data_IF_410395939411
#
_entry.id   IF_410395939411
#
_cell.length_a   1.000
_cell.length_b   1.000
_cell.length_c   1.000
_cell.angle_alpha   90.00
_cell.angle_beta   90.00
_cell.angle_gamma   90.00
#
_symmetry.space_group_name_H-M   'P 1'
#
loop_
_entity.id
_entity.type
_entity.pdbx_description
1 polymer ?
#
# COMPACT_ATOMS: atom_id res chain seq x y z
N UNK A 1 67.19 -11.50 -51.58
CA UNK A 1 67.40 -10.77 -50.41
C UNK A 1 66.06 -10.80 -49.33
N UNK A 2 65.93 -11.24 -48.38
CA UNK A 2 65.05 -12.30 -47.62
C UNK A 2 65.18 -11.18 -45.97
N UNK A 3 64.52 -10.28 -45.79
CA UNK A 3 64.36 -9.13 -44.48
C UNK A 3 63.13 -10.16 -43.32
N UNK A 4 64.00 -10.90 -42.48
CA UNK A 4 63.00 -11.65 -41.37
C UNK A 4 62.59 -10.72 -40.39
N UNK A 5 61.19 -10.40 -40.61
CA UNK A 5 60.45 -9.75 -40.18
C UNK A 5 59.93 -10.23 -38.27
N UNK A 6 60.52 -10.31 -37.52
CA UNK A 6 60.63 -10.67 -35.90
C UNK A 6 59.40 -10.22 -35.35
N UNK A 7 58.83 -11.13 -35.16
CA UNK A 7 56.66 -10.57 -34.34
C UNK A 7 57.12 -11.17 -32.91
N UNK A 8 57.35 -9.89 -32.44
CA UNK A 8 57.36 -9.68 -31.03
C UNK A 8 55.87 -10.52 -30.25
N UNK A 9 55.70 -11.17 -29.73
CA UNK A 9 54.34 -11.70 -29.39
C UNK A 9 54.64 -10.78 -27.51
N UNK A 10 53.44 -10.03 -27.53
CA UNK A 10 53.40 -9.42 -26.13
C UNK A 10 52.66 -10.53 -25.39
N UNK A 11 52.70 -10.52 -24.06
CA UNK A 11 51.77 -11.72 -23.54
C UNK A 11 51.43 -10.18 -22.66
N UNK A 12 50.00 -9.75 -23.04
CA UNK A 12 49.22 -8.71 -22.08
C UNK A 12 48.18 -9.70 -21.09
N UNK A 13 48.71 -9.39 -19.91
CA UNK A 13 48.11 -10.28 -18.50
C UNK A 13 47.25 -9.16 -18.81
N UNK A 14 45.85 -9.40 -18.93
CA UNK A 14 44.48 -8.73 -18.36
C UNK A 14 44.06 -9.05 -17.45
N UNK A 15 43.98 -8.19 -16.23
CA UNK A 15 43.94 -8.40 -15.40
C UNK A 15 42.23 -7.86 -15.03
N UNK A 16 41.68 -8.84 -15.03
CA UNK A 16 40.11 -8.60 -15.00
C UNK A 16 39.53 -8.24 -13.25
N UNK A 17 39.44 -6.91 -13.56
CA UNK A 17 38.44 -6.49 -12.23
C UNK A 17 37.44 -6.56 -12.15
N UNK A 18 36.78 -8.21 -11.53
CA UNK A 18 35.20 -8.63 -11.67
C UNK A 18 34.65 -7.27 -10.26
N UNK A 19 34.18 -6.47 -10.53
CA UNK A 19 33.70 -5.27 -10.01
C UNK A 19 31.82 -6.43 -9.19
N UNK A 20 32.41 -6.66 -8.09
CA UNK A 20 31.33 -7.44 -7.45
C UNK A 20 30.46 -6.53 -7.41
N UNK A 21 28.98 -5.71 -7.82
CA UNK A 21 27.92 -5.07 -7.25
C UNK A 21 26.85 -5.77 -6.57
N UNK A 22 27.88 -5.48 -4.92
CA UNK A 22 26.47 -6.03 -3.89
C UNK A 22 25.48 -5.12 -4.00
N UNK A 23 24.61 -5.78 -4.65
CA UNK A 23 23.01 -5.70 -4.43
C UNK A 23 23.06 -5.78 -2.97
N UNK A 24 22.48 -4.56 -2.62
CA UNK A 24 22.01 -4.34 -1.04
C UNK A 24 20.13 -4.66 -1.27
N UNK A 25 20.01 -6.21 -0.58
CA UNK A 25 18.57 -6.18 -0.89
C UNK A 25 18.37 -5.71 0.44
N UNK A 26 17.49 -4.20 0.33
CA UNK A 26 17.06 -3.58 1.59
C UNK A 26 15.61 -4.61 1.72
N UNK A 27 15.69 -5.20 3.18
CA UNK A 27 14.43 -5.30 3.37
C UNK A 27 13.53 -4.48 3.64
N UNK A 28 11.76 -4.28 2.95
CA UNK A 28 10.87 -4.17 3.19
C UNK A 28 10.76 -4.11 4.66
N UNK A 29 10.70 -3.33 6.04
CA UNK A 29 10.15 -3.94 7.04
C UNK A 29 8.29 -3.73 6.70
N UNK A 30 8.00 -4.79 7.38
CA UNK A 30 6.51 -5.03 6.98
C UNK A 30 5.75 -3.88 7.95
N UNK A 31 4.84 -2.87 7.35
CA UNK A 31 4.58 -1.58 8.07
C UNK A 31 3.31 -2.75 9.04
N UNK A 32 3.29 -2.35 10.37
CA UNK A 32 2.36 -2.68 11.30
C UNK A 32 0.85 -2.85 11.07
N UNK A 33 0.20 -1.55 10.48
CA UNK A 33 -0.76 -1.36 9.32
C UNK A 33 -1.31 -2.42 8.84
N UNK A 34 -0.36 -2.89 8.12
CA UNK A 34 -0.45 -4.21 7.24
C UNK A 34 -0.42 -5.57 8.14
N UNK A 35 0.45 -5.77 8.49
CA UNK A 35 -0.01 -7.20 9.80
C UNK A 35 -1.35 -6.81 10.38
N UNK A 36 -1.74 -5.57 11.14
CA UNK A 36 -3.01 -5.21 11.66
C UNK A 36 -4.09 -6.06 10.84
N UNK A 37 -4.04 -5.51 9.46
CA UNK A 37 -5.03 -5.62 8.19
C UNK A 37 -5.22 -7.10 7.96
N UNK A 38 -4.58 -7.44 8.17
CA UNK A 38 -4.20 -9.03 8.28
C UNK A 38 -4.91 -10.08 9.31
N UNK A 39 -4.34 -9.56 10.78
CA UNK A 39 -5.28 -10.15 12.08
C UNK A 39 -6.20 -9.70 12.12
N UNK A 40 -7.23 -7.99 11.22
CA UNK A 40 -8.55 -8.25 11.35
C UNK A 40 -8.37 -6.90 12.55
N UNK A 41 -7.48 -6.47 13.38
CA UNK A 41 -7.51 -5.56 14.23
C UNK A 41 -7.51 -4.06 13.35
N UNK A 42 -7.48 -3.85 12.37
CA UNK A 42 -7.97 -2.89 11.39
C UNK A 42 -8.11 -3.07 10.50
N UNK A 43 -9.33 -2.28 10.04
CA UNK A 43 -10.13 -2.44 8.64
C UNK A 43 -10.79 -1.31 8.00
N UNK A 44 -10.58 -0.79 6.85
CA UNK A 44 -11.58 -0.66 6.03
C UNK A 44 -12.90 0.19 6.30
N UNK A 45 -13.46 1.45 6.24
CA UNK A 45 -14.75 1.69 6.70
C UNK A 45 -15.13 2.42 5.50
N UNK A 46 -16.75 2.46 5.73
CA UNK A 46 -17.81 3.22 4.72
C UNK A 46 -17.50 4.53 4.83
N UNK A 47 -16.73 5.08 5.79
CA UNK A 47 -16.20 6.65 5.69
C UNK A 47 -15.50 6.54 4.82
N UNK A 48 -14.91 5.93 4.48
CA UNK A 48 -13.35 6.20 4.05
C UNK A 48 -11.95 6.03 3.91
N UNK A 49 -11.93 5.81 5.39
CA UNK A 49 -10.62 5.74 6.35
C UNK A 49 -10.71 4.16 6.78
N UNK A 50 -9.30 4.16 7.51
CA UNK A 50 -8.87 3.19 8.33
C UNK A 50 -9.80 3.18 9.59
N UNK A 51 -9.83 2.14 10.68
CA UNK A 51 -10.42 1.94 11.91
C UNK A 51 -9.65 1.35 12.39
N UNK A 52 -9.44 1.03 13.55
CA UNK A 52 -9.29 -0.04 14.46
C UNK A 52 -10.03 -0.36 14.82
N UNK A 53 -10.28 -1.77 15.38
CA UNK A 53 -11.13 -2.90 15.91
C UNK A 53 -10.37 -3.31 17.08
N UNK A 54 -10.63 -2.78 18.20
CA UNK A 54 -10.44 -3.17 19.57
C UNK A 54 -9.02 -2.45 20.16
N UNK A 55 -7.93 -3.12 20.67
CA UNK A 55 -7.35 -2.30 21.79
C UNK A 55 -5.95 -2.30 20.38
N UNK A 56 -5.62 -1.31 20.37
CA UNK A 56 -4.25 -1.00 20.07
C UNK A 56 -3.04 -0.38 20.35
N UNK A 57 -1.77 -0.69 20.35
CA UNK A 57 -0.38 -0.10 20.83
C UNK A 57 -0.67 1.21 20.37
N UNK A 58 0.41 1.96 20.96
CA UNK A 58 0.89 3.99 20.64
C UNK A 58 0.94 3.79 18.82
N UNK A 59 2.05 3.14 18.87
CA UNK A 59 2.89 2.93 17.55
C UNK A 59 1.61 2.47 16.45
N UNK A 60 0.79 1.50 16.09
CA UNK A 60 0.01 0.70 15.29
C UNK A 60 -1.16 2.35 15.18
N UNK A 61 -1.42 2.98 16.65
CA UNK A 61 -2.52 4.26 16.37
C UNK A 61 -1.99 4.92 15.20
N UNK A 62 -0.58 5.57 15.48
CA UNK A 62 0.56 6.47 14.97
C UNK A 62 0.54 6.22 13.55
N UNK A 63 0.70 5.13 12.93
CA UNK A 63 0.25 4.68 11.74
C UNK A 63 -1.17 4.58 11.16
N UNK A 64 -1.68 4.10 11.67
CA UNK A 64 -3.80 4.67 10.98
C UNK A 64 -3.66 5.43 10.85
N UNK A 65 -3.55 6.70 12.16
CA UNK A 65 -3.46 7.81 12.11
C UNK A 65 -2.77 8.97 10.83
N UNK A 66 -1.42 8.60 10.59
CA UNK A 66 -0.61 8.97 9.37
C UNK A 66 -1.15 8.96 8.09
N UNK A 67 -1.96 7.62 7.99
CA UNK A 67 -2.52 7.27 6.81
C UNK A 67 -4.08 7.56 6.50
N UNK A 68 -4.79 7.93 7.41
CA UNK A 68 -5.81 9.05 7.43
C UNK A 68 -5.96 10.55 7.54
N UNK A 69 -4.72 10.39 7.72
CA UNK A 69 -4.38 12.21 7.45
C UNK A 69 -3.85 12.42 6.22
N UNK A 70 -3.02 11.18 5.23
CA UNK A 70 -2.83 11.14 4.06
C UNK A 70 -3.79 11.00 2.87
N UNK A 71 -5.24 10.26 3.67
CA UNK A 71 -6.75 10.26 2.87
C UNK A 71 -7.13 11.49 3.00
N UNK A 72 -7.29 12.04 3.67
CA UNK A 72 -7.80 13.41 4.30
C UNK A 72 -7.26 14.28 3.06
N UNK A 73 -6.47 14.76 3.19
CA UNK A 73 -5.35 15.27 2.22
C UNK A 73 -5.61 15.62 1.11
N UNK A 74 -5.62 13.77 0.13
CA UNK A 74 -6.13 13.65 -1.31
C UNK A 74 -7.61 14.08 -1.27
N UNK A 75 -8.48 13.29 -0.20
CA UNK A 75 -10.15 13.76 -0.38
C UNK A 75 -10.41 15.28 -0.49
N UNK A 76 -9.59 16.27 0.26
CA UNK A 76 -9.90 17.63 -0.01
C UNK A 76 -9.64 18.25 -1.09
N UNK A 77 -8.35 17.75 -1.85
CA UNK A 77 -8.19 18.10 -3.03
C UNK A 77 -8.70 17.62 -4.13
N UNK A 78 -9.31 16.20 -4.02
CA UNK A 78 -10.29 15.89 -5.10
C UNK A 78 -12.09 16.25 -4.60
N UNK A 79 -12.14 17.28 -3.66
CA UNK A 79 -13.61 17.63 -3.27
C UNK A 79 -13.22 19.05 -4.15
N UNK A 80 -11.96 19.61 -3.42
CA UNK A 80 -11.74 21.12 -4.19
C UNK A 80 -12.19 20.82 -5.46
N UNK A 81 -11.75 20.04 -6.80
CA UNK A 81 -11.49 20.25 -7.86
C UNK A 81 -13.02 19.54 -8.42
N UNK A 82 -14.04 18.53 -7.71
CA UNK A 82 -15.11 18.40 -8.38
C UNK A 82 -16.14 19.28 -7.40
N UNK A 83 -16.10 20.34 -6.79
CA UNK A 83 -17.35 20.93 -6.40
C UNK A 83 -18.24 20.45 -5.21
N UNK A 84 -17.62 19.42 -4.67
CA UNK A 84 -18.02 18.67 -3.47
C UNK A 84 -17.47 18.34 -2.05
N UNK A 85 -18.23 18.22 -1.31
CA UNK A 85 -17.49 18.25 -0.21
C UNK A 85 -16.52 16.95 0.44
N UNK A 86 -15.71 17.28 1.42
CA UNK A 86 -14.94 16.11 2.13
C UNK A 86 -15.39 14.84 2.10
N UNK A 87 -16.63 14.93 2.88
CA UNK A 87 -17.69 13.78 3.34
C UNK A 87 -18.17 13.07 2.06
N UNK A 88 -18.37 13.72 0.55
CA UNK A 88 -19.17 13.40 -0.69
C UNK A 88 -18.28 12.56 -1.13
N UNK A 89 -16.81 12.47 -1.13
CA UNK A 89 -15.48 12.37 -1.54
C UNK A 89 -14.88 10.84 -0.67
N UNK A 90 -14.93 10.71 0.64
CA UNK A 90 -14.36 10.01 1.57
C UNK A 90 -15.48 9.07 1.19
N UNK A 91 -16.96 8.92 1.59
CA UNK A 91 -17.90 8.25 0.80
C UNK A 91 -17.76 7.33 -0.53
N UNK A 92 -17.69 8.03 -0.97
CA UNK A 92 -17.47 7.24 -2.52
C UNK A 92 -16.36 6.82 -2.33
N UNK A 93 -15.15 7.27 -1.97
CA UNK A 93 -14.03 6.05 -2.35
C UNK A 93 -14.24 5.23 -1.08
N UNK A 94 -15.13 5.13 -0.06
CA UNK A 94 -15.25 3.97 1.00
C UNK A 94 -15.92 2.81 0.56
N UNK A 95 -17.38 3.21 -0.23
CA UNK A 95 -17.70 2.64 -1.36
C UNK A 95 -17.17 1.61 -2.13
N UNK A 96 -15.68 2.04 -2.97
CA UNK A 96 -15.40 1.77 -3.82
C UNK A 96 -14.45 0.84 -3.28
N UNK A 97 -13.97 1.09 -1.71
CA UNK A 97 -12.75 0.33 -0.94
C UNK A 97 -13.62 -0.86 -1.17
N UNK A 98 -14.75 -0.66 -0.18
CA UNK A 98 -15.43 -1.91 0.36
C UNK A 98 -16.00 -2.70 -0.74
N UNK A 99 -15.96 -2.51 -1.87
CA UNK A 99 -17.11 -2.67 -2.89
C UNK A 99 -15.57 -4.07 -3.74
N UNK A 100 -14.44 -3.88 -4.14
CA UNK A 100 -12.98 -4.12 -4.86
C UNK A 100 -11.96 -4.03 -3.69
N UNK A 101 -11.56 -3.78 -2.61
CA UNK A 101 -10.21 -3.90 -2.15
C UNK A 101 -10.56 -4.50 -0.71
N UNK A 102 -11.61 -4.78 -0.01
CA UNK A 102 -11.41 -5.65 0.96
C UNK A 102 -11.65 -7.24 0.66
N UNK A 103 -10.26 -7.78 1.02
CA UNK A 103 -9.92 -9.17 0.51
C UNK A 103 -10.38 -9.99 1.60
N UNK A 104 -11.42 -11.37 0.66
CA UNK A 104 -11.96 -12.38 2.11
C UNK A 104 -10.85 -12.43 3.37
N UNK A 105 -11.62 -12.82 4.40
CA UNK A 105 -11.18 -12.64 6.18
C UNK A 105 -10.40 -10.86 6.57
N UNK A 106 -10.73 -9.75 5.94
CA UNK A 106 -10.50 -8.90 6.45
C UNK A 106 -11.59 -8.21 6.77
N UNK A 107 -11.15 -7.74 8.06
CA UNK A 107 -12.57 -6.70 8.57
C UNK A 107 -12.87 -5.35 8.43
N UNK A 108 -13.66 -5.06 8.26
CA UNK A 108 -14.88 -3.96 7.65
C UNK A 108 -15.45 -3.55 8.92
N UNK A 109 -16.11 -2.41 8.91
CA UNK A 109 -17.06 -1.22 9.24
C UNK A 109 -17.90 -0.85 8.58
N UNK A 110 -19.20 -0.78 8.46
CA UNK A 110 -20.20 -0.09 8.02
C UNK A 110 -20.89 1.12 8.75
N UNK A 111 -21.67 1.85 8.47
CA UNK A 111 -22.34 2.93 8.87
C UNK A 111 -23.10 2.68 10.43
N UNK A 112 -23.74 1.46 10.50
CA UNK A 112 -24.50 0.92 11.48
C UNK A 112 -23.35 0.73 12.56
N UNK A 113 -21.69 1.04 12.43
CA UNK A 113 -20.73 0.96 13.84
C UNK A 113 -20.52 -0.42 14.33
N UNK A 114 -21.26 -1.42 13.03
CA UNK A 114 -20.62 -3.31 13.63
C UNK A 114 -19.81 -3.84 12.65
N UNK A 115 -18.60 -3.84 13.20
CA UNK A 115 -17.75 -4.78 12.63
C UNK A 115 -17.15 -6.22 11.99
N UNK A 116 -17.31 -6.54 11.05
CA UNK A 116 -17.37 -7.44 10.07
C UNK A 116 -16.32 -8.23 9.35
N UNK A 117 -16.78 -9.20 9.37
CA UNK A 117 -15.18 -10.25 8.25
C UNK A 117 -16.07 -9.99 7.09
N UNK A 118 -14.81 -9.62 6.00
CA UNK A 118 -15.65 -10.21 4.55
C UNK A 118 -15.17 -11.42 4.10
N UNK A 119 -16.32 -12.45 3.71
CA UNK A 119 -16.51 -13.96 3.70
C UNK A 119 -16.07 -13.43 1.53
N UNK A 120 -16.79 -15.07 1.63
CA UNK A 120 -16.43 -15.21 -0.48
C UNK A 120 -17.80 -14.03 -1.05
N UNK A 121 -18.88 -13.64 -0.52
CA UNK A 121 -19.62 -13.16 -0.62
C UNK A 121 -19.35 -11.70 -1.20
N UNK A 122 -19.65 -10.66 -1.96
CA UNK A 122 -19.89 -9.46 -2.09
C UNK A 122 -20.24 -8.60 -0.93
N UNK A 123 -19.47 -7.45 -0.13
CA UNK A 123 -20.10 -6.89 1.11
C UNK A 123 -21.12 -5.85 0.91
N UNK A 124 -22.76 -6.47 1.55
CA UNK A 124 -23.78 -5.54 1.17
C UNK A 124 -24.13 -3.91 1.59
N UNK A 125 -23.29 -2.95 0.46
CA UNK A 125 -22.77 -1.84 1.08
C UNK A 125 -23.90 -1.11 1.70
N UNK A 126 -23.65 0.02 1.99
CA UNK A 126 -25.03 1.26 2.36
C UNK A 126 -25.24 1.84 1.04
N UNK A 127 -26.77 1.94 1.58
CA UNK A 127 -27.86 2.81 0.58
C UNK A 127 -26.95 3.45 -0.64
N UNK A 128 -26.50 4.70 0.01
CA UNK A 128 -25.81 6.03 -0.78
C UNK A 128 -24.56 5.34 -2.01
N UNK A 129 -24.19 3.93 -1.56
CA UNK A 129 -23.29 3.54 -2.55
C UNK A 129 -23.93 3.16 -4.09
N UNK A 130 -25.70 2.68 -3.75
CA UNK A 130 -25.49 2.40 -5.06
C UNK A 130 -26.72 3.70 -5.55
N UNK A 131 -26.24 4.66 -6.15
CA UNK A 131 -26.72 5.93 -6.76
C UNK A 131 -26.02 5.61 -8.68
#
# INVERSE_FOLDING_TARGET
MTRNLKIITALGTGLMLVAGVATIAVAQATSLVSVALSQGDVGEQADGYLGIKGAANAALRAEVDAINIKRRAAYTQLAAQRGVTIKDVAAAIGCETLTARVATGRAYLLTDGVWRVKGAAPITLPAYCVS
#
